data_IF_527334651683
#
_entry.id   IF_527334651683
#
_cell.length_a   1.000
_cell.length_b   1.000
_cell.length_c   1.000
_cell.angle_alpha   90.00
_cell.angle_beta   90.00
_cell.angle_gamma   90.00
#
_symmetry.space_group_name_H-M   'P 1'
#
loop_
_entity.id
_entity.type
_entity.pdbx_description
1 polymer ?
#
# COMPACT_ATOMS: atom_id res chain seq x y z
N UNK A 1 -22.42 14.92 20.82
CA UNK A 1 -22.43 16.00 21.42
C UNK A 1 -23.62 16.63 21.61
N UNK A 2 -24.06 16.92 22.55
CA UNK A 2 -25.31 17.95 23.02
C UNK A 2 -25.12 19.26 23.58
N UNK A 3 -25.51 20.41 22.49
CA UNK A 3 -25.73 21.99 23.36
C UNK A 3 -26.63 22.05 24.04
N UNK A 4 -26.56 22.75 25.41
CA UNK A 4 -27.54 23.21 26.52
C UNK A 4 -28.80 23.88 25.65
N UNK A 5 -28.82 24.60 24.55
CA UNK A 5 -29.73 25.81 24.11
C UNK A 5 -30.69 24.16 23.06
N UNK A 6 -31.56 24.07 22.91
CA UNK A 6 -32.32 23.03 22.19
C UNK A 6 -32.38 23.44 20.32
N UNK A 7 -32.37 24.90 20.42
CA UNK A 7 -32.53 25.68 18.63
C UNK A 7 -31.08 25.18 18.04
N UNK A 8 -30.37 25.72 18.97
CA UNK A 8 -28.36 25.11 18.67
C UNK A 8 -28.48 23.84 18.17
N UNK A 9 -28.78 23.08 19.45
CA UNK A 9 -28.88 21.85 19.36
C UNK A 9 -29.27 20.76 17.84
N UNK A 10 -30.36 21.87 17.49
CA UNK A 10 -31.31 21.13 16.42
C UNK A 10 -30.13 21.17 15.05
N UNK A 11 -29.64 22.98 15.23
CA UNK A 11 -29.18 23.27 13.61
C UNK A 11 -27.67 22.68 13.76
N UNK A 12 -27.17 21.88 14.73
CA UNK A 12 -26.06 21.21 14.42
C UNK A 12 -26.25 19.82 14.14
N UNK A 13 -27.84 19.03 14.17
CA UNK A 13 -27.53 18.24 13.99
C UNK A 13 -28.24 18.02 12.48
N UNK A 14 -29.10 18.98 12.01
CA UNK A 14 -28.98 19.50 10.49
C UNK A 14 -27.77 19.48 10.00
N UNK A 15 -27.15 20.32 10.54
CA UNK A 15 -25.61 20.13 9.77
C UNK A 15 -24.61 18.95 9.90
N UNK A 16 -24.90 18.12 10.49
CA UNK A 16 -24.37 16.79 10.66
C UNK A 16 -24.93 15.55 9.76
N UNK A 17 -26.05 16.08 9.79
CA UNK A 17 -27.19 15.28 8.51
C UNK A 17 -26.75 15.61 7.25
N UNK A 18 -26.37 16.68 6.70
CA UNK A 18 -26.26 17.67 5.70
C UNK A 18 -24.85 17.14 5.01
N UNK A 19 -23.87 17.36 6.19
CA UNK A 19 -22.41 17.15 5.73
C UNK A 19 -22.12 15.28 6.03
N UNK A 20 -23.02 14.59 6.58
CA UNK A 20 -22.86 13.08 6.53
C UNK A 20 -21.51 12.84 7.98
N UNK A 21 -21.56 14.01 8.24
CA UNK A 21 -20.70 13.82 9.48
C UNK A 21 -19.84 12.42 10.00
N UNK A 22 -21.22 11.69 10.15
CA UNK A 22 -20.66 10.47 10.83
C UNK A 22 -19.79 9.39 10.13
N UNK A 23 -19.96 9.25 8.78
CA UNK A 23 -19.28 8.84 7.53
C UNK A 23 -18.08 9.17 7.03
N UNK A 24 -18.04 10.40 6.93
CA UNK A 24 -16.62 11.33 6.77
C UNK A 24 -15.80 10.87 8.17
N UNK A 25 -16.58 10.80 9.57
CA UNK A 25 -15.50 9.88 10.72
C UNK A 25 -15.04 9.40 10.38
N UNK A 26 -15.63 7.90 9.96
CA UNK A 26 -15.55 6.80 9.78
C UNK A 26 -14.62 6.32 8.86
N UNK A 27 -14.60 7.35 7.53
CA UNK A 27 -13.42 7.46 6.84
C UNK A 27 -12.36 8.10 7.09
N UNK A 28 -12.23 9.37 7.77
CA UNK A 28 -10.94 10.07 8.73
C UNK A 28 -10.58 8.38 9.77
N UNK A 29 -11.12 8.23 10.35
CA UNK A 29 -10.47 7.33 11.75
C UNK A 29 -9.96 6.13 10.50
N UNK A 30 -10.47 5.16 9.71
CA UNK A 30 -9.97 4.39 8.69
C UNK A 30 -8.60 4.73 8.12
N UNK A 31 -8.38 6.11 7.65
CA UNK A 31 -7.45 6.62 7.28
C UNK A 31 -5.92 6.84 8.13
N UNK A 32 -6.75 7.50 9.54
CA UNK A 32 -5.92 7.18 10.46
C UNK A 32 -4.98 5.99 10.91
N UNK A 33 -5.90 5.13 11.21
CA UNK A 33 -5.57 3.75 10.92
C UNK A 33 -4.63 2.94 10.08
N UNK A 34 -4.69 3.70 8.89
CA UNK A 34 -3.88 3.01 7.92
C UNK A 34 -2.11 4.00 7.57
N UNK A 35 -2.68 4.83 7.85
CA UNK A 35 -1.64 6.22 7.26
C UNK A 35 -1.08 6.42 8.77
N UNK A 36 -1.43 6.32 9.94
CA UNK A 36 -1.29 6.61 11.39
C UNK A 36 -1.65 8.30 11.38
N UNK A 37 -2.49 8.86 10.43
CA UNK A 37 -3.06 10.19 10.48
C UNK A 37 -4.39 10.13 9.36
N UNK A 38 -4.83 11.47 9.47
CA UNK A 38 -5.83 11.75 8.47
C UNK A 38 -6.26 13.44 8.77
N UNK A 39 -6.71 14.32 8.17
CA UNK A 39 -6.73 15.58 7.96
C UNK A 39 -8.01 15.63 7.56
N UNK A 40 -8.94 16.61 8.24
CA UNK A 40 -10.21 17.16 7.64
C UNK A 40 -10.40 18.77 7.83
N UNK A 41 -10.51 18.65 6.49
CA UNK A 41 -11.00 20.52 6.37
C UNK A 41 -12.38 21.27 6.36
N UNK A 42 -12.55 22.08 6.47
CA UNK A 42 -13.78 22.86 5.94
C UNK A 42 -13.92 23.71 5.11
N UNK A 43 -14.77 23.72 4.17
CA UNK A 43 -14.64 24.98 3.07
C UNK A 43 -16.08 25.43 2.98
N UNK A 44 -16.13 26.35 2.03
CA UNK A 44 -17.65 26.58 1.85
C UNK A 44 -18.26 26.11 0.37
N UNK A 45 -19.15 25.42 0.12
CA UNK A 45 -19.52 25.64 -1.31
C UNK A 45 -20.15 26.52 -2.02
N UNK A 46 -20.28 26.40 -3.35
CA UNK A 46 -21.25 27.74 -4.35
C UNK A 46 -22.47 28.39 -3.61
N UNK A 47 -22.97 27.68 -2.89
CA UNK A 47 -24.04 28.25 -2.05
C UNK A 47 -23.47 28.80 -0.49
N UNK A 48 -22.35 29.17 -0.32
CA UNK A 48 -21.69 29.54 1.02
C UNK A 48 -21.89 29.09 2.13
N UNK A 49 -22.61 27.70 1.82
CA UNK A 49 -22.88 26.59 3.09
C UNK A 49 -21.58 26.61 3.39
N UNK A 50 -21.23 25.92 4.82
CA UNK A 50 -20.21 24.99 5.16
C UNK A 50 -20.10 23.49 5.12
N UNK A 51 -19.38 23.42 4.39
CA UNK A 51 -19.14 21.64 4.42
C UNK A 51 -17.90 21.23 4.62
N UNK A 52 -17.69 19.72 5.50
CA UNK A 52 -16.54 19.55 5.52
C UNK A 52 -16.09 18.59 4.45
N UNK A 53 -14.99 18.33 4.10
CA UNK A 53 -14.19 17.34 3.22
C UNK A 53 -13.29 16.54 4.53
N UNK A 54 -12.63 15.21 3.88
CA UNK A 54 -11.53 14.31 4.40
C UNK A 54 -9.99 14.61 3.45
N UNK A 55 -8.94 14.75 3.92
CA UNK A 55 -7.79 15.12 2.49
C UNK A 55 -6.99 13.74 3.39
N UNK A 56 -6.14 12.81 2.54
CA UNK A 56 -5.36 11.83 2.22
C UNK A 56 -4.03 12.44 3.00
N UNK A 57 -2.80 12.47 3.81
CA UNK A 57 -1.75 12.74 3.95
C UNK A 57 -0.97 12.16 3.09
N UNK A 58 -0.92 11.68 1.93
CA UNK A 58 -0.36 11.83 0.80
C UNK A 58 -0.16 12.56 0.27
N UNK A 59 -1.33 13.59 0.06
CA UNK A 59 -1.73 14.54 -0.57
C UNK A 59 -1.92 15.84 0.24
N UNK A 60 -1.25 15.84 1.00
CA UNK A 60 -2.34 17.27 2.27
C UNK A 60 -0.73 17.05 3.49
N UNK A 61 -0.69 18.12 3.91
CA UNK A 61 -0.32 18.07 5.73
C UNK A 61 -0.50 19.60 6.15
N UNK A 62 0.05 19.19 7.49
CA UNK A 62 -0.21 20.20 8.28
C UNK A 62 0.98 20.67 8.64
N UNK A 63 1.35 22.31 8.61
CA UNK A 63 2.28 23.00 9.26
C UNK A 63 1.72 23.67 10.57
N UNK A 64 2.66 23.34 11.59
CA UNK A 64 2.87 23.79 12.87
C UNK A 64 3.53 24.89 13.23
N UNK A 65 3.51 25.80 14.19
CA UNK A 65 4.37 26.90 14.52
C UNK A 65 5.20 26.36 15.21
N UNK A 66 6.60 26.88 15.92
CA UNK A 66 7.87 26.45 16.74
C UNK A 66 7.39 26.43 18.18
N UNK A 67 6.05 26.94 18.62
CA UNK A 67 5.70 27.36 19.97
C UNK A 67 5.80 25.82 20.94
N UNK A 68 5.11 26.13 21.80
CA UNK A 68 5.49 24.82 22.88
C UNK A 68 4.02 24.49 22.54
N UNK A 69 3.21 25.09 22.56
CA UNK A 69 1.74 24.61 22.14
C UNK A 69 1.56 24.05 20.50
N UNK A 70 2.49 23.81 19.55
CA UNK A 70 2.13 23.89 18.32
C UNK A 70 1.14 23.77 17.43
N UNK A 71 0.55 25.57 17.33
CA UNK A 71 -0.65 25.57 16.93
C UNK A 71 -0.59 25.69 15.47
N UNK A 72 -1.55 25.16 14.45
CA UNK A 72 -1.66 24.82 13.19
C UNK A 72 -1.74 26.67 12.75
N UNK A 73 -0.37 26.55 11.86
CA UNK A 73 -0.10 27.62 11.20
C UNK A 73 -0.83 27.85 9.52
N UNK A 74 -0.60 26.63 9.10
CA UNK A 74 -0.92 26.92 7.58
C UNK A 74 -1.21 24.89 7.34
N UNK A 75 -2.41 24.81 6.40
CA UNK A 75 -2.53 23.46 6.02
C UNK A 75 -2.60 23.53 4.97
N UNK A 76 -1.85 22.63 3.70
CA UNK A 76 -1.40 22.48 2.39
C UNK A 76 -2.42 21.10 2.05
N UNK A 77 -2.98 21.41 0.98
CA UNK A 77 -2.92 20.05 0.17
C UNK A 77 -2.59 20.07 -1.79
N UNK A 78 -2.27 19.51 -2.41
CA UNK A 78 -1.32 19.40 -3.76
C UNK A 78 -2.12 18.48 -4.50
N UNK A 79 -2.11 18.34 -5.40
CA UNK A 79 -2.44 17.21 -6.51
C UNK A 79 -1.81 17.69 -7.60
N UNK A 80 -2.26 16.94 -8.43
CA UNK A 80 -1.21 16.70 -9.96
C UNK A 80 -2.92 16.99 -10.88
N UNK A 81 -2.67 17.92 -11.83
CA UNK A 81 -3.65 18.35 -12.97
C UNK A 81 -3.15 17.36 -13.94
N UNK A 82 -4.44 17.16 -14.93
CA UNK A 82 -4.13 17.12 -16.56
C UNK A 82 -3.16 16.79 -16.96
N UNK A 83 -2.13 17.95 -16.57
CA UNK A 83 -0.96 18.34 -17.93
C UNK A 83 0.14 17.53 -16.83
N UNK A 84 -0.38 16.99 -15.46
CA UNK A 84 0.74 16.12 -14.62
C UNK A 84 1.65 17.56 -14.05
N UNK A 85 1.52 18.78 -14.08
CA UNK A 85 1.47 19.66 -13.24
C UNK A 85 1.29 19.93 -11.70
N UNK A 86 2.09 19.94 -11.08
CA UNK A 86 1.73 20.04 -9.76
C UNK A 86 0.96 21.02 -8.99
N UNK A 87 -0.26 20.99 -8.57
CA UNK A 87 -1.23 22.55 -8.22
C UNK A 87 -1.40 22.22 -7.18
N UNK A 88 -1.52 23.51 -5.97
CA UNK A 88 -2.10 22.93 -4.67
C UNK A 88 -2.71 24.39 -4.14
N UNK A 89 -2.62 24.30 -2.89
CA UNK A 89 -3.74 25.23 -2.47
C UNK A 89 -3.08 25.12 -0.86
N UNK A 90 -2.56 26.31 0.10
CA UNK A 90 -2.22 26.63 1.34
C UNK A 90 -3.24 27.98 1.81
N UNK A 91 -3.62 26.72 2.82
CA UNK A 91 -5.04 27.74 4.11
C UNK A 91 -4.07 28.07 4.94
N UNK A 92 -4.06 29.81 5.19
CA UNK A 92 -3.65 29.81 6.62
C UNK A 92 -5.37 30.46 6.98
N UNK A 93 -4.95 30.77 8.49
CA UNK A 93 -5.73 31.84 9.07
C UNK A 93 -6.29 32.74 8.68
N UNK A 94 -5.87 33.99 7.82
CA UNK A 94 -6.36 34.45 7.30
C UNK A 94 -6.65 35.09 5.58
N UNK A 95 -5.95 33.79 4.79
CA UNK A 95 -5.80 33.88 3.44
C UNK A 95 -5.55 32.47 2.97
N UNK A 96 -5.93 32.06 1.80
CA UNK A 96 -5.95 30.59 1.14
C UNK A 96 -5.01 31.30 -0.38
N UNK A 97 -3.81 30.55 -0.06
CA UNK A 97 -3.13 30.85 -1.55
C UNK A 97 -3.24 29.75 -2.29
N UNK A 98 -3.51 29.77 -3.95
CA UNK A 98 -3.28 28.99 -4.56
C UNK A 98 -1.83 28.85 -5.38
N UNK A 99 -1.50 27.56 -5.46
CA UNK A 99 -0.01 27.50 -6.20
C UNK A 99 0.31 26.51 -7.39
N UNK A 100 0.65 26.99 -8.65
CA UNK A 100 0.47 25.69 -10.02
C UNK A 100 2.50 26.20 -9.78
N UNK A 101 3.01 24.51 -9.56
CA UNK A 101 4.28 24.15 -9.67
C UNK A 101 5.25 25.03 -9.20
N UNK A 102 6.13 26.02 -9.55
CA UNK A 102 6.58 26.95 -8.46
C UNK A 102 6.08 28.17 -8.09
N UNK A 103 5.14 28.74 -8.60
CA UNK A 103 4.66 29.76 -8.54
C UNK A 103 2.87 30.11 -7.78
N UNK A 104 2.81 31.29 -6.97
CA UNK A 104 1.62 31.63 -6.63
C UNK A 104 0.28 32.06 -7.85
N UNK A 105 -0.78 32.00 -7.46
CA UNK A 105 -1.47 31.93 -8.82
C UNK A 105 -2.89 33.01 -7.99
N UNK A 106 -3.34 32.57 -6.81
CA UNK A 106 -4.18 33.21 -6.69
C UNK A 106 -4.13 33.52 -5.11
N UNK A 107 -4.77 34.75 -4.70
CA UNK A 107 -5.06 34.93 -3.17
C UNK A 107 -6.21 35.20 -2.69
N UNK A 108 -6.95 34.50 -1.69
CA UNK A 108 -8.29 34.98 -1.60
C UNK A 108 -8.38 35.16 -0.01
N UNK A 109 -9.23 35.88 0.75
CA UNK A 109 -9.29 36.49 2.23
C UNK A 109 -10.04 34.89 2.86
N UNK A 110 -9.71 34.38 4.02
CA UNK A 110 -9.94 33.04 4.47
C UNK A 110 -11.28 34.25 5.53
N UNK A 111 -12.38 33.70 5.58
CA UNK A 111 -13.80 34.05 6.25
C UNK A 111 -13.77 33.56 7.46
N UNK A 112 -12.73 32.52 8.14
CA UNK A 112 -12.59 31.97 9.23
C UNK A 112 -11.73 32.74 10.60
N UNK A 113 -10.96 33.07 9.92
CA UNK A 113 -9.81 33.55 10.87
C UNK A 113 -8.63 32.77 11.76
N UNK A 114 -9.09 31.48 11.24
CA UNK A 114 -8.30 30.39 11.73
C UNK A 114 -8.11 29.46 10.59
N UNK A 115 -7.04 28.59 10.52
CA UNK A 115 -6.75 27.32 9.73
C UNK A 115 -7.79 26.39 10.07
N UNK A 116 -8.65 26.63 8.55
CA UNK A 116 -9.52 25.31 8.26
C UNK A 116 -9.65 24.21 8.38
N UNK A 117 -8.47 23.75 9.08
CA UNK A 117 -8.07 21.93 8.72
C UNK A 117 -7.77 21.57 10.71
N UNK A 118 -8.35 20.03 10.96
CA UNK A 118 -7.47 19.86 12.26
C UNK A 118 -6.64 17.85 11.27
N UNK A 119 -5.53 18.13 11.94
CA UNK A 119 -5.03 16.68 11.80
C UNK A 119 -5.69 16.06 12.92
N UNK A 120 -5.95 14.65 12.95
CA UNK A 120 -6.14 13.86 13.58
C UNK A 120 -5.21 12.47 13.24
N UNK A 121 -4.67 11.80 14.68
CA UNK A 121 -3.70 10.88 14.61
C UNK A 121 -3.83 10.19 15.75
N UNK A 122 -3.74 9.07 15.51
CA UNK A 122 -3.48 7.99 16.44
C UNK A 122 -3.07 7.71 17.97
N UNK A 123 -1.28 8.10 17.64
CA UNK A 123 -0.39 8.56 18.10
C UNK A 123 0.37 9.74 17.95
N UNK A 124 1.57 9.42 19.02
CA UNK A 124 2.81 11.14 18.18
C UNK A 124 3.11 10.27 18.03
N UNK A 125 3.79 9.22 17.11
CA UNK A 125 4.65 8.57 16.27
C UNK A 125 4.40 8.94 14.95
N UNK A 126 2.66 9.35 14.43
CA UNK A 126 1.62 9.12 13.08
C UNK A 126 2.19 7.90 12.19
N UNK A 127 2.19 6.69 13.10
CA UNK A 127 2.29 5.41 12.69
C UNK A 127 0.87 4.59 12.50
N UNK A 128 0.57 4.36 11.57
CA UNK A 128 -0.66 3.67 10.88
C UNK A 128 -0.55 2.01 12.08
N UNK A 129 -1.65 1.36 12.35
CA UNK A 129 -1.43 -0.08 13.14
C UNK A 129 -1.00 -0.94 12.92
N UNK A 130 -1.02 -1.08 11.75
CA UNK A 130 0.35 -2.22 10.52
C UNK A 130 1.58 -1.65 10.35
N UNK A 131 2.07 -0.76 10.50
CA UNK A 131 3.39 -0.22 10.00
C UNK A 131 4.20 -0.77 11.08
N UNK A 132 3.83 -1.06 12.79
CA UNK A 132 5.34 -2.08 12.88
C UNK A 132 4.96 -3.92 12.59
N UNK A 133 3.98 -4.62 11.82
CA UNK A 133 4.38 -5.76 11.25
C UNK A 133 4.37 -5.44 10.18
N UNK A 134 4.68 -4.24 9.01
CA UNK A 134 4.70 -4.77 7.73
C UNK A 134 5.29 -5.61 7.37
N UNK A 135 7.51 -5.25 8.21
CA UNK A 135 8.04 -6.30 7.62
C UNK A 135 7.75 -7.35 7.74
N UNK A 136 6.85 -8.22 8.63
CA UNK A 136 6.44 -9.43 9.08
C UNK A 136 5.96 -9.92 7.98
N UNK A 137 4.57 -8.80 7.63
CA UNK A 137 3.80 -9.50 6.32
C UNK A 137 4.55 -9.39 5.14
N UNK A 138 5.45 -8.80 5.02
CA UNK A 138 6.46 -8.22 3.21
C UNK A 138 7.14 -10.04 3.80
N UNK A 139 7.79 -10.25 4.91
CA UNK A 139 8.42 -11.63 5.08
C UNK A 139 7.66 -12.85 4.41
N UNK A 140 6.58 -12.99 5.20
CA UNK A 140 5.77 -13.77 5.08
C UNK A 140 5.11 -13.88 3.41
N UNK A 141 4.66 -12.74 2.60
CA UNK A 141 4.24 -12.90 1.54
C UNK A 141 5.68 -13.34 0.28
N UNK A 142 6.68 -13.48 0.77
CA UNK A 142 7.66 -13.43 0.05
C UNK A 142 7.92 -15.14 0.17
N UNK A 143 7.82 -15.80 1.84
CA UNK A 143 8.18 -16.91 1.66
C UNK A 143 7.15 -18.16 1.55
N UNK A 144 5.30 -17.51 1.25
CA UNK A 144 4.75 -18.00 0.50
C UNK A 144 4.88 -18.16 -1.06
N UNK A 145 5.37 -17.00 -1.33
CA UNK A 145 5.64 -17.02 -3.19
C UNK A 145 6.90 -18.00 -3.51
N UNK A 146 7.89 -17.96 -2.25
CA UNK A 146 8.94 -19.53 -2.93
C UNK A 146 8.69 -20.75 -2.74
N UNK A 147 7.45 -20.79 -1.86
CA UNK A 147 6.72 -21.62 -1.81
C UNK A 147 5.83 -22.37 -2.99
N UNK A 148 5.07 -21.49 -3.67
CA UNK A 148 4.47 -21.81 -4.68
C UNK A 148 5.31 -21.72 -6.05
N UNK A 149 7.20 -20.99 -5.89
CA UNK A 149 7.75 -21.48 -7.21
C UNK A 149 8.58 -22.83 -6.91
N UNK A 150 8.03 -23.00 -5.39
CA UNK A 150 8.94 -24.79 -5.61
C UNK A 150 8.22 -25.40 -6.08
N UNK A 151 6.67 -25.57 -5.35
CA UNK A 151 5.60 -26.30 -6.13
C UNK A 151 5.53 -26.33 -7.48
N UNK A 152 5.80 -25.27 -8.24
CA UNK A 152 5.84 -25.70 -9.77
C UNK A 152 7.07 -25.71 -10.40
N UNK A 153 8.20 -25.73 -9.48
CA UNK A 153 9.58 -26.21 -10.00
C UNK A 153 9.03 -27.75 -9.84
N UNK A 154 8.83 -28.60 -8.22
CA UNK A 154 8.68 -29.90 -8.27
C UNK A 154 8.02 -30.46 -9.50
N UNK A 155 6.82 -29.42 -9.75
CA UNK A 155 5.94 -29.65 -10.93
C UNK A 155 6.74 -29.99 -12.60
N UNK A 156 7.64 -28.99 -12.71
CA UNK A 156 8.47 -29.00 -13.61
C UNK A 156 9.82 -30.14 -13.53
N UNK A 157 10.23 -31.02 -12.99
CA UNK A 157 11.06 -31.56 -12.23
C UNK A 157 11.85 -32.05 -13.81
N UNK A 158 13.40 -32.31 -14.06
CA UNK A 158 13.81 -32.61 -15.38
C UNK A 158 14.52 -33.82 -15.29
N UNK A 159 13.85 -34.81 -15.78
CA UNK A 159 14.44 -36.81 -15.77
C UNK A 159 15.68 -36.70 -16.43
N UNK A 160 16.63 -37.11 -15.80
CA UNK A 160 17.91 -37.71 -15.76
C UNK A 160 18.11 -39.12 -15.96
N UNK A 161 19.08 -39.48 -16.99
CA UNK A 161 18.74 -40.90 -17.64
C UNK A 161 20.50 -40.87 -17.73
N UNK A 162 21.44 -41.50 -17.11
CA UNK A 162 22.83 -41.67 -17.36
C UNK A 162 22.98 -43.16 -17.67
N UNK A 163 23.98 -43.41 -18.26
CA UNK A 163 24.30 -44.63 -18.77
C UNK A 163 23.59 -46.29 -19.03
N UNK A 164 22.50 -45.51 -19.47
CA UNK A 164 21.38 -46.60 -20.40
C UNK A 164 21.37 -46.29 -21.65
N UNK A 165 21.99 -46.99 -22.03
CA UNK A 165 21.54 -47.19 -23.80
C UNK A 165 19.92 -47.80 -24.19
N UNK A 166 19.80 -46.48 -24.59
CA UNK A 166 18.21 -46.75 -25.12
C UNK A 166 18.42 -46.84 -26.92
N UNK A 167 17.64 -47.96 -26.42
CA UNK A 167 17.55 -48.86 -27.99
C UNK A 167 17.01 -47.67 -29.46
N UNK A 168 18.49 -47.41 -30.42
CA UNK A 168 18.02 -46.43 -31.15
C UNK A 168 16.85 -46.81 -32.80
N UNK A 169 16.21 -45.91 -32.98
CA UNK A 169 15.94 -46.02 -34.11
C UNK A 169 16.37 -46.09 -35.38
N UNK A 170 16.39 -46.12 -36.40
CA UNK A 170 17.20 -46.11 -37.95
C UNK A 170 17.98 -45.00 -38.41
N UNK A 171 18.02 -43.68 -37.54
CA UNK A 171 18.23 -42.72 -37.48
C UNK A 171 19.46 -42.16 -36.73
N UNK A 172 19.97 -43.35 -35.76
CA UNK A 172 20.82 -43.29 -34.98
C UNK A 172 20.38 -42.30 -33.74
N UNK A 173 19.28 -42.20 -33.25
CA UNK A 173 18.52 -40.86 -31.89
C UNK A 173 18.27 -42.15 -31.05
N UNK A 174 18.35 -41.68 -29.57
CA UNK A 174 17.14 -43.15 -29.06
C UNK A 174 15.98 -42.70 -29.55
N UNK A 175 15.21 -43.93 -29.29
CA UNK A 175 13.58 -43.92 -29.08
C UNK A 175 13.18 -43.46 -27.99
N UNK A 176 13.28 -42.11 -27.98
CA UNK A 176 13.24 -41.51 -26.92
C UNK A 176 12.44 -39.96 -27.47
N UNK A 177 11.47 -39.41 -27.31
CA UNK A 177 11.39 -37.82 -27.95
C UNK A 177 12.05 -37.03 -26.72
N UNK A 178 13.09 -36.44 -26.85
CA UNK A 178 14.19 -36.05 -25.74
C UNK A 178 13.64 -34.49 -26.04
N UNK A 179 13.43 -34.10 -26.85
CA UNK A 179 12.81 -32.24 -27.56
C UNK A 179 11.44 -32.01 -26.71
N UNK A 180 11.52 -31.75 -25.69
CA UNK A 180 10.06 -31.80 -25.14
C UNK A 180 9.40 -32.11 -23.76
N UNK A 181 10.49 -33.20 -23.93
CA UNK A 181 9.83 -33.90 -22.30
C UNK A 181 10.87 -33.84 -21.35
N UNK A 182 11.24 -32.45 -21.19
CA UNK A 182 11.97 -32.02 -19.90
C UNK A 182 13.54 -33.51 -19.61
N UNK A 183 13.65 -33.79 -20.56
CA UNK A 183 14.82 -35.22 -20.20
C UNK A 183 16.25 -34.65 -21.03
N UNK A 184 17.02 -35.10 -19.77
CA UNK A 184 18.69 -34.98 -19.95
C UNK A 184 19.18 -36.49 -20.57
N UNK A 185 19.92 -36.61 -21.24
CA UNK A 185 20.38 -38.18 -21.48
C UNK A 185 21.71 -38.17 -21.77
N UNK A 186 22.56 -38.96 -21.57
CA UNK A 186 23.89 -39.05 -22.25
C UNK A 186 24.39 -40.34 -21.88
N UNK A 187 24.40 -41.16 -23.35
CA UNK A 187 25.34 -42.52 -23.33
C UNK A 187 26.41 -42.94 -23.03
N UNK A 188 27.09 -42.35 -21.81
CA UNK A 188 28.79 -42.60 -21.51
C UNK A 188 28.81 -44.37 -21.33
N UNK A 189 29.30 -45.20 -21.52
CA UNK A 189 28.97 -46.43 -20.97
C UNK A 189 30.47 -46.62 -19.99
N UNK A 190 31.09 -45.78 -19.42
CA UNK A 190 32.07 -46.48 -18.43
C UNK A 190 31.25 -46.23 -16.77
N UNK A 191 30.26 -45.74 -17.01
CA UNK A 191 29.19 -45.59 -16.14
C UNK A 191 28.62 -47.24 -14.91
N UNK A 192 29.30 -47.94 -14.47
CA UNK A 192 29.21 -48.74 -13.63
C UNK A 192 27.89 -49.32 -13.58
N UNK A 193 27.34 -48.22 -13.09
CA UNK A 193 25.49 -48.50 -12.37
C UNK A 193 24.47 -47.59 -13.47
N UNK A 194 23.98 -47.67 -13.97
CA UNK A 194 22.49 -46.71 -14.75
C UNK A 194 21.93 -45.68 -14.03
N UNK A 195 21.89 -44.77 -13.98
CA UNK A 195 21.47 -43.80 -12.68
C UNK A 195 20.46 -43.35 -13.51
N UNK A 196 19.06 -43.31 -13.22
CA UNK A 196 17.50 -42.98 -13.63
C UNK A 196 17.22 -42.06 -12.56
N UNK A 197 16.91 -40.30 -12.17
CA UNK A 197 16.45 -39.89 -11.77
C UNK A 197 16.25 -38.53 -11.75
N UNK A 198 15.18 -37.68 -11.14
CA UNK A 198 14.51 -36.20 -11.36
C UNK A 198 15.53 -35.71 -11.20
N UNK A 199 15.64 -34.86 -11.42
CA UNK A 199 16.67 -33.95 -10.82
C UNK A 199 15.63 -32.57 -9.55
N UNK A 200 16.23 -32.82 -8.44
CA UNK A 200 15.41 -32.22 -7.51
C UNK A 200 16.43 -31.25 -7.02
N UNK A 201 16.19 -30.03 -6.69
CA UNK A 201 16.57 -29.27 -6.10
C UNK A 201 16.24 -30.10 -4.27
N UNK A 202 17.39 -29.92 -3.28
CA UNK A 202 17.46 -30.08 -2.15
C UNK A 202 16.12 -29.64 -1.34
N UNK A 203 15.42 -30.86 -0.94
CA UNK A 203 14.41 -30.14 -0.34
C UNK A 203 14.45 -29.16 0.90
N UNK A 204 14.37 -27.73 0.82
CA UNK A 204 14.11 -26.99 1.47
C UNK A 204 12.74 -26.90 2.15
N UNK A 205 11.74 -27.59 2.49
CA UNK A 205 10.55 -27.95 2.77
C UNK A 205 10.40 -27.56 4.15
N UNK A 206 11.07 -28.17 5.20
CA UNK A 206 10.94 -28.31 6.46
C UNK A 206 11.80 -27.01 6.36
N UNK A 207 12.83 -26.06 6.29
CA UNK A 207 13.09 -25.21 6.29
C UNK A 207 12.19 -23.92 6.78
N UNK A 208 11.29 -24.16 5.30
CA UNK A 208 10.06 -22.81 4.55
C UNK A 208 9.37 -23.15 6.14
N UNK A 209 8.93 -24.46 6.64
CA UNK A 209 7.82 -24.39 7.19
C UNK A 209 8.34 -23.72 8.63
N UNK A 210 9.07 -24.28 9.38
CA UNK A 210 9.97 -23.64 10.34
C UNK A 210 9.63 -21.83 10.39
N UNK A 211 10.08 -21.33 9.41
CA UNK A 211 10.47 -20.17 9.05
C UNK A 211 8.71 -19.33 8.93
N UNK A 212 8.07 -20.01 8.31
CA UNK A 212 6.29 -19.59 8.86
C UNK A 212 5.93 -19.57 9.73
N UNK A 213 6.03 -20.81 10.77
CA UNK A 213 5.76 -21.36 11.98
C UNK A 213 6.48 -20.32 13.09
N UNK A 214 7.70 -19.51 12.98
CA UNK A 214 8.68 -18.19 13.64
C UNK A 214 7.98 -16.65 13.47
N UNK A 215 7.37 -16.28 12.39
CA UNK A 215 6.95 -15.42 11.90
C UNK A 215 4.93 -15.36 12.25
N UNK A 216 4.46 -16.19 12.33
CA UNK A 216 3.19 -16.37 12.88
C UNK A 216 3.06 -16.43 14.63
#
# INVERSE_FOLDING_TARGET
>A
VTLDDKETNSLLQEWNDENSLQDKLSEISKQADIFGRSLAFVYQDEDSQTRIAYSSPVNSFMVYDDTVSRQPLAFVRYWKNTDSVQVGMVYYSDKTISFEGSKFVDETTNPYGLVPAVEFYGNEERQGVFDNVKTLIDELDRVLSQKANQVEYFDNAYLKILGVDLDQDGDGKPDADLIGNQMIYSPDADATNATVDFISKPDGDNMQEHIIDRLV
#
